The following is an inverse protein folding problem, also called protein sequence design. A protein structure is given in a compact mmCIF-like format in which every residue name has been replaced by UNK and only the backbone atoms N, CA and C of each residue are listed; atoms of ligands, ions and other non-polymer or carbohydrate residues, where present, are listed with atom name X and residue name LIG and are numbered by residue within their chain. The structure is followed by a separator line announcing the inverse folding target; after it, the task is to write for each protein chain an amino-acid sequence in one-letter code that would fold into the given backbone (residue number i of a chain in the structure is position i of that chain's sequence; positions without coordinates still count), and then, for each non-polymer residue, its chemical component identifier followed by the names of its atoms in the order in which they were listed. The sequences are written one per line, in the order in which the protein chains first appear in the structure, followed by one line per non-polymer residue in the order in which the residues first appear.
data_IF_271981315159
#
_entry.id   IF_271981315159
#
_cell.length_a   1.000
_cell.length_b   1.000
_cell.length_c   1.000
_cell.angle_alpha   90.00
_cell.angle_beta   90.00
_cell.angle_gamma   90.00
#
_symmetry.space_group_name_H-M   'P 1'
#
loop_
_entity.id
_entity.type
_entity.pdbx_description
1 polymer ?
#
# COMPACT_ATOMS: atom_id res chain seq x y z
N UNK A 1 -3.32 10.88 -3.63
CA UNK A 1 -4.17 10.25 -2.68
C UNK A 1 -3.69 9.16 -1.29
N UNK A 2 -3.76 9.28 -0.22
CA UNK A 2 -3.19 8.50 0.91
C UNK A 2 -4.09 7.38 1.81
N UNK A 3 -4.25 6.09 2.07
CA UNK A 3 -4.96 5.58 3.11
C UNK A 3 -3.35 5.10 4.09
N UNK A 4 -4.34 4.86 5.33
CA UNK A 4 -3.32 4.55 6.67
C UNK A 4 -4.19 3.62 7.30
N UNK A 5 -3.07 2.49 7.61
CA UNK A 5 -3.78 1.05 8.41
C UNK A 5 -3.93 1.07 9.92
N UNK A 6 -3.88 2.75 10.15
CA UNK A 6 -3.77 3.53 11.96
C UNK A 6 -5.41 4.36 11.99
N UNK A 7 -5.71 4.07 13.11
CA UNK A 7 -6.53 5.18 13.42
C UNK A 7 -5.49 6.51 14.10
N UNK A 8 -5.44 7.53 13.10
CA UNK A 8 -4.55 8.47 14.25
C UNK A 8 -5.30 8.89 15.33
N UNK A 9 -5.10 8.42 16.60
CA UNK A 9 -6.25 8.23 17.53
C UNK A 9 -5.99 9.87 18.40
N UNK A 10 -5.68 11.27 17.70
CA UNK A 10 -5.73 12.13 18.26
C UNK A 10 -6.17 13.50 17.44
N UNK A 11 -7.36 13.15 16.38
CA UNK A 11 -7.63 14.42 15.53
C UNK A 11 -8.87 13.85 14.54
N UNK A 12 -8.95 12.94 13.97
CA UNK A 12 -9.79 12.09 13.09
C UNK A 12 -10.66 11.35 13.03
N UNK A 13 -11.85 11.34 13.33
CA UNK A 13 -12.55 9.48 13.72
C UNK A 13 -12.49 9.19 12.37
N UNK A 14 -11.19 8.84 11.52
CA UNK A 14 -11.53 8.43 10.33
C UNK A 14 -11.33 6.51 10.72
N UNK A 15 -12.45 5.62 10.02
CA UNK A 15 -12.20 5.02 10.11
C UNK A 15 -11.07 3.69 9.27
N UNK A 16 -10.72 3.08 9.87
CA UNK A 16 -9.38 2.09 9.36
C UNK A 16 -9.98 1.80 7.56
N UNK A 17 -9.46 2.49 6.72
CA UNK A 17 -9.27 2.08 5.50
C UNK A 17 -8.86 1.17 4.78
N UNK A 18 -7.60 0.82 5.64
CA UNK A 18 -6.98 -0.79 5.05
C UNK A 18 -6.86 -1.32 6.56
N UNK A 19 -6.70 -2.99 5.96
CA UNK A 19 -6.88 -4.08 6.94
C UNK A 19 -5.69 -3.72 7.77
N UNK A 20 -5.67 -4.50 8.84
CA UNK A 20 -4.14 -5.16 9.59
C UNK A 20 -3.47 -6.24 9.10
N UNK A 21 -2.32 -6.14 8.55
CA UNK A 21 -1.77 -6.95 7.73
C UNK A 21 -0.21 -7.98 8.82
N UNK A 22 -0.70 -8.92 9.20
CA UNK A 22 0.32 -9.59 9.75
C UNK A 22 1.84 -9.79 9.32
N UNK A 23 2.62 -9.62 9.96
CA UNK A 23 4.07 -9.46 9.73
C UNK A 23 4.85 -10.50 9.85
N UNK A 24 5.74 -10.57 8.87
CA UNK A 24 6.78 -11.61 7.97
C UNK A 24 5.64 -11.74 6.69
N UNK A 25 4.23 -11.59 6.56
CA UNK A 25 3.54 -12.08 5.68
C UNK A 25 3.75 -11.42 4.02
N UNK A 26 3.21 -12.11 2.96
CA UNK A 26 3.54 -11.79 1.60
C UNK A 26 1.61 -11.22 1.09
N UNK A 27 1.88 -10.43 0.67
CA UNK A 27 0.44 -9.94 0.20
C UNK A 27 0.88 -9.31 -1.56
N UNK A 28 -0.27 -9.86 -2.13
CA UNK A 28 -0.52 -8.88 -3.68
C UNK A 28 -1.27 -7.79 -3.49
N UNK A 29 -0.90 -6.88 -3.63
CA UNK A 29 -1.51 -5.21 -4.20
C UNK A 29 -1.99 -5.08 -5.22
N UNK A 30 -3.35 -5.34 -5.30
CA UNK A 30 -3.86 -4.77 -6.91
C UNK A 30 -4.58 -3.60 -6.80
N UNK A 31 -4.67 -2.68 -7.90
CA UNK A 31 -5.63 -1.69 -8.03
C UNK A 31 -6.25 -1.65 -9.24
N UNK A 32 -7.47 -0.92 -9.01
CA UNK A 32 -8.62 -0.38 -10.28
C UNK A 32 -8.16 0.86 -10.25
N UNK A 33 -8.25 1.36 -11.37
CA UNK A 33 -8.00 2.48 -11.23
C UNK A 33 -7.83 2.71 -13.37
N UNK A 34 -8.58 3.71 -13.54
CA UNK A 34 -7.96 4.43 -15.46
C UNK A 34 -7.20 5.67 -15.09
N UNK A 35 -5.91 6.09 -15.70
CA UNK A 35 -5.09 7.72 -15.71
C UNK A 35 -5.21 7.73 -17.07
N UNK A 36 -4.88 9.28 -17.38
CA UNK A 36 -4.38 9.93 -18.37
C UNK A 36 -3.24 11.07 -17.83
N UNK A 37 -2.07 11.22 -18.29
CA UNK A 37 -1.40 9.63 -19.47
C UNK A 37 -1.18 8.09 -19.16
N UNK A 38 -1.56 7.15 -19.98
CA UNK A 38 -1.41 5.72 -19.09
C UNK A 38 0.20 5.58 -18.61
N UNK A 39 -0.02 4.97 -17.19
CA UNK A 39 0.89 4.45 -16.47
C UNK A 39 2.20 5.57 -16.15
N UNK A 40 0.82 6.77 -15.64
CA UNK A 40 1.62 7.84 -15.51
C UNK A 40 1.17 7.97 -13.70
N UNK A 41 0.63 6.81 -13.02
CA UNK A 41 0.73 6.59 -11.33
C UNK A 41 1.36 5.42 -10.64
N UNK A 42 2.18 5.32 -9.84
CA UNK A 42 2.92 4.47 -8.75
C UNK A 42 2.25 4.62 -7.53
N UNK A 43 2.11 3.80 -7.26
CA UNK A 43 1.51 2.97 -5.98
C UNK A 43 2.87 2.97 -4.68
N UNK A 44 3.13 3.80 -3.88
CA UNK A 44 4.00 3.83 -2.86
C UNK A 44 3.04 3.27 -1.40
N UNK A 45 3.58 2.27 -0.84
CA UNK A 45 3.72 1.55 0.77
C UNK A 45 4.53 2.25 1.28
N UNK A 46 4.99 2.81 2.40
CA UNK A 46 5.42 3.04 3.54
C UNK A 46 4.97 2.52 5.04
N UNK A 47 5.89 1.66 5.36
CA UNK A 47 6.01 0.98 6.65
C UNK A 47 6.61 1.33 8.10
N UNK A 48 6.21 1.70 9.08
CA UNK A 48 6.21 2.37 9.99
C UNK A 48 6.02 1.65 11.32
N UNK A 49 7.23 2.10 12.36
CA UNK A 49 7.20 0.95 13.50
C UNK A 49 5.91 1.90 14.42
N UNK A 50 6.21 1.57 15.40
CA UNK A 50 4.99 2.20 16.62
C UNK A 50 5.43 3.76 17.06
N UNK A 51 6.56 4.01 16.79
CA UNK A 51 6.82 5.44 17.46
C UNK A 51 6.46 6.82 16.18
N UNK A 52 5.87 5.79 15.03
CA UNK A 52 5.67 6.61 13.76
C UNK A 52 7.61 6.80 12.89
N UNK A 53 8.38 6.19 13.48
CA UNK A 53 9.57 6.37 12.42
C UNK A 53 8.93 5.47 11.08
N UNK A 54 9.37 5.84 10.20
CA UNK A 54 9.60 5.05 8.82
C UNK A 54 10.59 4.14 9.03
N UNK A 55 10.35 2.77 8.65
CA UNK A 55 11.58 1.82 8.47
C UNK A 55 11.56 1.36 7.33
N UNK A 56 10.88 1.72 6.09
CA UNK A 56 10.91 0.82 4.87
C UNK A 56 9.36 1.27 3.94
N UNK A 57 10.24 1.00 2.32
CA UNK A 57 9.08 1.86 1.59
C UNK A 57 9.59 0.95 0.40
N UNK A 58 8.15 0.67 -0.29
CA UNK A 58 7.69 -0.24 -1.31
C UNK A 58 7.27 0.77 -2.25
N UNK A 59 7.70 0.81 -3.80
CA UNK A 59 7.56 1.41 -4.55
C UNK A 59 7.04 0.17 -5.91
N UNK A 60 5.62 0.38 -5.97
CA UNK A 60 5.14 -0.59 -7.15
C UNK A 60 4.55 0.30 -7.99
N UNK A 61 4.57 -0.39 -9.53
CA UNK A 61 3.29 0.56 -10.15
C UNK A 61 2.19 0.60 -10.88
N UNK A 62 1.73 1.41 -11.08
CA UNK A 62 -0.32 1.57 -11.17
C UNK A 62 -0.57 0.48 -10.90
N UNK A 63 -0.42 -0.81 -11.63
CA UNK A 63 -1.03 -1.68 -11.09
C UNK A 63 -0.93 -2.54 -9.82
N UNK A 64 -0.04 -1.99 -9.30
CA UNK A 64 0.43 -2.58 -8.15
C UNK A 64 1.17 -4.23 -8.05
N UNK A 65 1.16 -5.25 -7.08
CA UNK A 65 2.62 -5.91 -7.36
C UNK A 65 2.51 -6.64 -6.01
N UNK A 66 3.54 -7.52 -5.66
CA UNK A 66 3.86 -8.41 -4.38
C UNK A 66 4.60 -7.13 -3.33
N UNK A 67 4.32 -7.68 -2.54
CA UNK A 67 4.93 -7.23 -0.73
C UNK A 67 4.96 -8.05 0.41
N UNK A 68 5.90 -7.53 0.86
CA UNK A 68 6.24 -8.53 1.93
C UNK A 68 6.09 -7.09 3.28
N UNK A 69 4.87 -7.65 4.01
CA UNK A 69 5.06 -6.55 5.39
C UNK A 69 5.33 -7.20 6.33
N UNK A 70 7.10 -5.72 6.61
CA UNK A 70 8.30 -5.91 7.79
C UNK A 70 7.34 -6.43 9.05
N UNK A 71 8.36 -7.37 9.28
CA UNK A 71 8.68 -7.82 10.69
C UNK A 71 7.91 -7.11 11.83
N UNK A 72 9.30 -5.85 11.97
CA UNK A 72 9.25 -4.45 12.89
C UNK A 72 8.11 -3.82 12.44
N UNK A 73 7.32 -3.81 11.57
CA UNK A 73 5.79 -2.64 11.11
C UNK A 73 4.90 -2.64 12.17
N UNK A 74 4.38 -1.57 12.70
CA UNK A 74 3.17 -1.50 13.88
C UNK A 74 1.83 -1.47 12.42
N UNK A 75 2.41 -0.39 11.80
CA UNK A 75 1.24 0.48 10.46
C UNK A 75 1.93 0.92 8.82
N UNK A 76 0.92 0.82 8.64
CA UNK A 76 1.89 1.11 6.40
C UNK A 76 0.49 2.42 5.96
N UNK A 77 1.22 2.63 5.53
CA UNK A 77 0.28 3.58 4.47
C UNK A 77 0.47 3.33 3.01
N UNK A 78 -0.52 3.49 2.24
CA UNK A 78 -0.32 3.76 0.43
C UNK A 78 -0.65 4.76 0.31
N UNK A 79 -0.21 5.08 -0.83
CA UNK A 79 -0.25 6.39 -1.88
C UNK A 79 0.18 6.18 -3.16
N UNK A 80 -0.76 7.08 -3.78
CA UNK A 80 -0.46 6.87 -5.39
C UNK A 80 0.09 8.59 -5.12
N UNK A 81 1.44 7.72 -5.98
CA UNK A 81 2.07 8.83 -6.57
C UNK A 81 2.08 9.72 -7.67
N UNK A 82 1.85 10.79 -8.05
CA UNK A 82 1.62 10.93 -9.35
C UNK A 82 2.85 10.76 -10.31
N UNK A 83 2.72 10.84 -11.53
CA UNK A 83 4.06 11.07 -12.17
C UNK A 83 3.67 11.69 -13.50
N UNK A 84 2.97 12.74 -14.02
CA UNK A 84 1.92 13.75 -14.50
C UNK A 84 1.20 12.86 -15.16
N UNK A 85 0.09 12.62 -14.46
CA UNK A 85 -1.42 12.12 -14.04
C UNK A 85 -1.98 13.84 -13.83
N UNK A 86 -2.79 13.69 -15.15
CA UNK A 86 -3.71 14.69 -15.36
C UNK A 86 -5.31 14.41 -14.76
N UNK A 87 -5.62 13.30 -15.35
CA UNK A 87 -6.84 12.51 -15.32
C UNK A 87 -6.51 10.96 -14.15
N UNK A 88 -7.46 11.08 -13.00
CA UNK A 88 -7.72 9.93 -12.51
C UNK A 88 -9.19 9.18 -12.32
N UNK A 89 -9.93 8.36 -12.55
CA UNK A 89 -11.17 7.43 -12.21
C UNK A 89 -10.40 6.43 -11.44
N UNK A 90 -10.49 6.47 -9.87
CA UNK A 90 -9.87 5.26 -8.89
C UNK A 90 -11.27 4.55 -8.47
N UNK A 91 -11.33 3.26 -8.29
CA UNK A 91 -12.46 2.47 -7.73
C UNK A 91 -12.31 1.74 -7.08
N UNK A 92 -10.84 0.79 -6.73
CA UNK A 92 -10.64 0.60 -5.16
C UNK A 92 -8.98 -0.06 -5.37
N UNK A 93 -8.39 -0.29 -3.99
CA UNK A 93 -7.15 -1.16 -3.41
C UNK A 93 -7.85 -2.64 -3.20
N UNK A 94 -7.25 -3.52 -3.40
CA UNK A 94 -7.14 -5.16 -2.96
C UNK A 94 -6.10 -5.31 -2.31
N UNK A 95 -5.92 -5.55 -1.14
CA UNK A 95 -4.54 -6.60 -0.19
C UNK A 95 -5.17 -8.23 -0.66
N UNK A 96 -4.34 -9.11 -0.85
CA UNK A 96 -4.59 -10.56 -0.94
C UNK A 96 -3.38 -11.06 -0.07
N UNK A 97 -3.57 -11.91 1.30
CA UNK A 97 -2.70 -12.95 1.23
C UNK A 97 -2.08 -13.60 -0.02
N UNK A 98 -0.98 -13.41 -0.04
CA UNK A 98 0.22 -14.42 -0.82
C UNK A 98 0.25 -15.69 -0.54
N UNK A 99 0.52 -16.71 -0.46
CA UNK A 99 1.94 -17.80 -0.36
C UNK A 99 3.07 -17.15 -0.90
N UNK A 100 4.30 -17.34 -0.33
CA UNK A 100 5.37 -17.66 -1.50
C UNK A 100 5.15 -18.87 -2.33
N UNK A 101 5.45 -18.38 -3.89
CA UNK A 101 5.62 -19.50 -4.56
C UNK A 101 6.65 -20.25 -3.28
N UNK A 102 6.59 -21.79 -4.19
CA UNK A 102 7.53 -22.53 -3.63
C UNK A 102 8.50 -22.43 -5.25
N UNK A 103 9.69 -21.83 -4.95
CA UNK A 103 10.63 -22.26 -5.92
C UNK A 103 11.32 -22.77 -6.06
N UNK A 104 11.11 -24.26 -6.85
CA UNK A 104 11.43 -25.44 -6.60
C UNK A 104 12.55 -25.76 -7.26
N UNK A 105 13.83 -25.44 -6.88
CA UNK A 105 15.01 -26.01 -7.50
C UNK A 105 15.53 -27.27 -7.62
#
# INVERSE_FOLDING_TARGET
MKWVSNALYQGERTLLQLPLLERGKHYRLITDFTCQPQDSVLIKMEFYERSGKLIGTCVLDGKGGDVTYPMDAYFYSISLINMGMRELNFRKIKLIHASKGTETA
#
